data_IF_476496059392
#
_entry.id   IF_476496059392
#
_cell.length_a   1.000
_cell.length_b   1.000
_cell.length_c   1.000
_cell.angle_alpha   90.00
_cell.angle_beta   90.00
_cell.angle_gamma   90.00
#
_symmetry.space_group_name_H-M   'P 1'
#
loop_
_entity.id
_entity.type
_entity.pdbx_description
1 polymer ?
#
# COMPACT_ATOMS: atom_id res chain seq x y z
N UNK A 1 -24.68 13.79 -63.58
CA UNK A 1 -23.28 12.60 -63.66
C UNK A 1 -23.76 11.55 -62.14
N UNK A 2 -24.50 10.40 -62.48
CA UNK A 2 -25.10 9.39 -61.50
C UNK A 2 -23.82 9.10 -60.63
N UNK A 3 -23.77 9.06 -59.16
CA UNK A 3 -23.03 8.26 -58.15
C UNK A 3 -22.99 6.42 -58.36
N UNK A 4 -22.18 5.70 -58.41
CA UNK A 4 -22.32 4.94 -57.39
C UNK A 4 -20.81 4.13 -56.29
N UNK A 5 -21.11 3.94 -55.73
CA UNK A 5 -20.30 3.61 -54.40
C UNK A 5 -19.92 2.30 -54.68
N UNK A 6 -18.57 1.55 -54.47
CA UNK A 6 -18.44 0.39 -53.77
C UNK A 6 -17.31 0.10 -53.40
N UNK A 7 -17.24 -0.01 -51.73
CA UNK A 7 -16.59 -0.54 -51.01
C UNK A 7 -16.34 -1.93 -50.53
N UNK A 8 -15.14 -2.62 -51.31
CA UNK A 8 -15.46 -4.12 -50.91
C UNK A 8 -14.88 -4.79 -50.14
N UNK A 9 -15.75 -4.91 -48.61
CA UNK A 9 -15.27 -5.51 -47.35
C UNK A 9 -15.68 -6.73 -47.66
N UNK A 10 -14.26 -7.36 -48.01
CA UNK A 10 -13.98 -8.98 -48.13
C UNK A 10 -13.85 -9.53 -46.95
N UNK A 11 -15.35 -10.06 -46.00
CA UNK A 11 -14.72 -11.22 -45.20
C UNK A 11 -14.15 -12.34 -46.13
N UNK A 12 -13.09 -12.63 -45.35
CA UNK A 12 -12.43 -13.84 -45.42
C UNK A 12 -13.61 -14.91 -45.06
N UNK A 13 -13.48 -16.07 -46.68
CA UNK A 13 -14.65 -17.11 -46.42
C UNK A 13 -13.25 -18.41 -45.85
N UNK A 14 -13.94 -18.44 -44.19
CA UNK A 14 -12.63 -19.09 -43.34
C UNK A 14 -13.05 -20.41 -43.78
N UNK A 15 -12.29 -21.22 -44.46
CA UNK A 15 -12.12 -22.73 -45.17
C UNK A 15 -12.20 -23.02 -43.64
N UNK A 16 -12.63 -24.07 -43.39
CA UNK A 16 -12.64 -25.10 -42.21
C UNK A 16 -11.51 -25.77 -41.51
N UNK A 17 -10.22 -25.88 -42.18
CA UNK A 17 -9.04 -25.99 -42.18
C UNK A 17 -8.24 -24.56 -41.42
N UNK A 18 -8.55 -23.48 -41.97
CA UNK A 18 -8.11 -22.24 -41.31
C UNK A 18 -8.53 -21.92 -39.77
N UNK A 19 -10.22 -22.25 -39.84
CA UNK A 19 -10.70 -22.05 -38.53
C UNK A 19 -10.05 -23.43 -37.75
N UNK A 20 -9.50 -24.60 -38.01
CA UNK A 20 -9.33 -25.32 -37.03
C UNK A 20 -7.65 -24.92 -36.91
N UNK A 21 -6.93 -24.48 -37.48
CA UNK A 21 -5.76 -24.04 -36.95
C UNK A 21 -5.77 -22.35 -36.11
N UNK A 22 -6.70 -21.92 -36.31
CA UNK A 22 -6.72 -20.38 -35.48
C UNK A 22 -7.20 -21.17 -34.08
N UNK A 23 -8.00 -21.82 -34.08
CA UNK A 23 -8.31 -22.83 -32.85
C UNK A 23 -7.03 -23.42 -32.01
N UNK A 24 -6.52 -23.97 -32.81
CA UNK A 24 -4.99 -24.71 -32.59
C UNK A 24 -4.13 -23.97 -31.86
N UNK A 25 -3.81 -23.06 -32.53
CA UNK A 25 -3.15 -22.17 -31.98
C UNK A 25 -3.20 -20.89 -30.88
N UNK A 26 -4.53 -20.41 -30.58
CA UNK A 26 -5.60 -20.25 -29.19
C UNK A 26 -5.47 -20.79 -28.25
N UNK A 27 -5.85 -22.41 -28.50
CA UNK A 27 -5.59 -23.42 -27.40
C UNK A 27 -4.26 -23.29 -26.83
N UNK A 28 -3.09 -23.38 -27.97
CA UNK A 28 -1.93 -23.68 -27.51
C UNK A 28 -1.57 -21.96 -26.57
N UNK A 29 -2.05 -20.80 -27.20
CA UNK A 29 -1.67 -19.67 -26.78
C UNK A 29 -2.01 -19.41 -25.18
N UNK A 30 -3.06 -20.19 -24.68
CA UNK A 30 -4.18 -20.36 -24.02
C UNK A 30 -3.33 -21.27 -22.76
N UNK A 31 -2.91 -21.99 -23.26
CA UNK A 31 -2.04 -23.40 -22.05
C UNK A 31 -0.74 -22.70 -22.07
N UNK A 32 -0.02 -22.32 -22.65
CA UNK A 32 1.40 -21.46 -22.89
C UNK A 32 1.53 -20.47 -21.64
N UNK A 33 0.35 -19.30 -22.04
CA UNK A 33 0.03 -18.31 -21.53
C UNK A 33 -0.78 -18.32 -19.76
N UNK A 34 -1.15 -19.86 -19.21
CA UNK A 34 -1.30 -19.82 -18.01
C UNK A 34 -0.02 -20.40 -17.30
N UNK A 35 0.78 -21.37 -18.73
CA UNK A 35 2.17 -22.15 -17.58
C UNK A 35 2.83 -21.15 -17.34
N UNK A 36 2.85 -19.58 -18.29
CA UNK A 36 3.60 -18.91 -18.00
C UNK A 36 3.39 -17.78 -16.85
N UNK A 37 2.15 -18.02 -16.75
CA UNK A 37 1.41 -16.84 -15.88
C UNK A 37 1.15 -17.40 -14.36
N UNK A 38 1.42 -18.62 -14.15
CA UNK A 38 1.55 -19.40 -13.10
C UNK A 38 3.01 -19.79 -12.46
N UNK A 39 3.84 -19.61 -13.17
CA UNK A 39 5.11 -19.48 -13.10
C UNK A 39 5.80 -18.01 -13.08
N UNK A 40 4.78 -17.15 -12.48
CA UNK A 40 5.26 -15.69 -11.98
C UNK A 40 5.48 -15.72 -9.94
N UNK A 41 7.05 -16.32 -10.20
CA UNK A 41 7.80 -16.16 -8.97
C UNK A 41 7.69 -14.81 -8.58
N UNK A 42 6.54 -14.36 -8.20
CA UNK A 42 6.59 -13.12 -7.14
C UNK A 42 8.01 -12.59 -6.58
N UNK A 43 9.11 -12.12 -7.25
CA UNK A 43 9.93 -11.96 -6.16
C UNK A 43 9.84 -11.03 -5.23
N UNK A 44 9.54 -11.27 -3.86
CA UNK A 44 9.23 -10.41 -2.86
C UNK A 44 9.80 -9.02 -2.61
N UNK A 45 10.92 -8.62 -3.70
CA UNK A 45 11.28 -7.49 -3.20
C UNK A 45 10.99 -6.11 -3.96
N UNK A 46 9.36 -6.74 -4.90
CA UNK A 46 8.30 -5.76 -4.90
C UNK A 46 6.83 -4.93 -3.69
N UNK A 47 7.53 -4.87 -2.91
CA UNK A 47 6.06 -4.19 -2.68
C UNK A 47 5.19 -3.32 -3.63
N UNK A 48 4.78 -3.75 -4.36
CA UNK A 48 3.80 -2.85 -5.19
C UNK A 48 2.54 -2.67 -5.11
N UNK A 49 2.38 -3.74 -4.49
CA UNK A 49 0.35 -3.78 -4.13
C UNK A 49 0.10 -3.59 -2.61
N UNK A 50 -0.58 -2.43 -2.63
CA UNK A 50 -1.38 -2.18 -1.33
C UNK A 50 -2.05 -3.49 -0.90
N UNK A 51 -2.19 -4.45 -1.12
CA UNK A 51 -2.93 -5.46 -0.94
C UNK A 51 -1.81 -6.67 -0.18
N UNK A 52 -0.57 -6.48 -0.18
CA UNK A 52 0.54 -7.53 0.04
C UNK A 52 0.56 -6.38 1.19
N UNK A 53 1.30 -5.13 1.36
CA UNK A 53 1.24 -4.17 2.52
C UNK A 53 0.40 -4.62 3.69
N UNK A 54 -1.23 -4.48 3.27
CA UNK A 54 -2.46 -4.84 4.61
C UNK A 54 -2.09 -6.41 4.77
N UNK A 55 -1.87 -6.91 3.58
CA UNK A 55 -2.00 -8.43 4.46
C UNK A 55 -1.00 -9.07 5.38
N UNK A 56 0.77 -8.38 5.06
CA UNK A 56 1.63 -8.54 6.13
C UNK A 56 1.67 -7.36 6.80
N UNK A 57 0.69 -6.66 7.36
CA UNK A 57 0.28 -5.69 8.46
C UNK A 57 0.34 -6.77 9.95
N UNK A 58 0.69 -6.33 10.86
CA UNK A 58 0.69 -7.28 12.28
C UNK A 58 -0.95 -7.12 12.30
N UNK A 59 -1.52 -8.11 12.85
CA UNK A 59 -2.73 -8.90 13.25
C UNK A 59 -4.10 -7.56 11.90
N UNK A 60 -3.77 -8.03 10.57
CA UNK A 60 -4.26 -7.71 9.66
C UNK A 60 -5.98 -6.93 9.09
N UNK A 61 -6.51 -8.19 10.14
CA UNK A 61 -7.94 -7.48 10.61
C UNK A 61 -8.51 -6.71 11.17
N UNK A 62 -7.74 -6.84 12.43
CA UNK A 62 -7.27 -5.50 13.38
C UNK A 62 -7.34 -3.68 12.89
N UNK A 63 -6.00 -3.99 12.30
CA UNK A 63 -5.25 -3.14 11.64
C UNK A 63 -6.49 -2.37 10.30
N UNK A 64 -6.79 -3.19 10.27
CA UNK A 64 -8.39 -2.57 8.25
C UNK A 64 -8.93 -2.02 9.08
N UNK A 65 -9.39 -2.93 10.24
CA UNK A 65 -10.90 -2.58 11.22
C UNK A 65 -10.64 -1.05 12.28
N UNK A 66 -9.84 -1.01 12.68
CA UNK A 66 -9.16 0.02 13.93
C UNK A 66 -8.39 0.86 13.45
N UNK A 67 -7.70 1.08 12.44
CA UNK A 67 -6.22 1.78 11.73
C UNK A 67 -5.93 1.97 10.15
N UNK A 68 -4.81 1.50 9.91
CA UNK A 68 -4.37 1.27 8.86
C UNK A 68 -3.39 0.96 8.48
N UNK A 69 -2.49 0.27 7.63
CA UNK A 69 -1.18 -0.58 7.26
C UNK A 69 -0.19 0.70 7.28
N UNK A 70 0.62 -0.11 7.66
CA UNK A 70 1.97 0.87 7.35
C UNK A 70 2.89 0.34 6.72
N UNK A 71 4.25 1.06 6.47
CA UNK A 71 5.75 0.83 6.58
C UNK A 71 6.30 1.31 7.22
N UNK A 72 6.84 0.54 8.23
CA UNK A 72 7.60 1.16 9.42
C UNK A 72 9.13 1.24 8.66
N UNK A 73 10.28 2.06 8.71
CA UNK A 73 11.64 2.18 8.54
C UNK A 73 12.17 2.76 9.71
N UNK A 74 13.12 1.85 9.89
CA UNK A 74 14.05 1.91 11.09
C UNK A 74 15.09 2.73 9.94
N UNK A 75 16.05 3.38 10.53
CA UNK A 75 17.22 3.96 9.78
C UNK A 75 17.45 5.07 11.30
N UNK A 76 19.46 5.21 10.63
CA UNK A 76 19.89 5.98 12.05
C UNK A 76 20.57 7.14 11.17
N UNK A 77 20.57 8.59 11.84
CA UNK A 77 21.02 9.52 10.94
C UNK A 77 21.74 10.08 12.11
N UNK A 78 23.13 10.52 11.85
CA UNK A 78 24.20 10.82 12.52
C UNK A 78 24.64 11.92 12.19
N UNK A 79 24.47 12.56 12.65
CA UNK A 79 25.11 14.17 12.60
C UNK A 79 26.32 14.79 12.95
N UNK A 80 27.51 15.25 12.38
CA UNK A 80 28.71 15.09 13.30
C UNK A 80 28.56 16.38 13.14
N UNK A 81 28.95 17.48 13.54
CA UNK A 81 29.06 19.11 14.05
C UNK A 81 30.91 19.50 13.67
N UNK A 82 32.10 18.88 13.63
CA UNK A 82 33.02 19.15 13.27
C UNK A 82 33.99 18.17 12.85
N UNK A 83 34.33 18.13 11.64
CA UNK A 83 33.42 18.69 10.16
C UNK A 83 31.95 18.38 10.49
N UNK A 84 30.90 19.51 9.99
CA UNK A 84 29.69 19.12 9.75
C UNK A 84 29.15 18.29 8.70
N UNK A 85 28.92 16.51 9.01
CA UNK A 85 28.42 15.60 8.03
C UNK A 85 27.07 14.88 8.27
N UNK A 86 26.44 14.43 7.61
CA UNK A 86 25.12 14.00 7.94
C UNK A 86 25.46 12.64 7.28
N UNK A 87 25.01 10.88 7.64
CA UNK A 87 25.43 10.13 7.33
C UNK A 87 24.04 9.53 7.70
N UNK A 88 23.51 8.23 6.84
CA UNK A 88 22.31 8.01 6.84
C UNK A 88 22.68 6.11 6.75
N UNK A 89 22.33 4.89 7.92
CA UNK A 89 22.45 3.71 7.81
C UNK A 89 21.51 3.18 6.66
N UNK A 90 21.75 2.42 5.67
CA UNK A 90 20.49 1.19 4.96
C UNK A 90 19.26 1.19 5.88
N UNK A 91 17.98 1.61 5.38
CA UNK A 91 17.00 1.37 5.65
C UNK A 91 16.74 -0.03 6.19
N UNK A 92 15.89 -0.47 7.46
CA UNK A 92 15.11 -1.52 7.27
C UNK A 92 13.54 -1.48 7.27
N UNK A 93 13.29 -2.32 6.57
CA UNK A 93 11.67 -2.06 6.55
C UNK A 93 10.94 -3.57 7.15
N UNK A 94 10.04 -2.83 7.66
CA UNK A 94 9.38 -3.53 8.49
C UNK A 94 7.56 -3.17 8.85
N UNK A 95 6.67 -3.97 8.61
CA UNK A 95 5.29 -4.36 8.26
C UNK A 95 4.92 -3.87 9.55
N UNK A 96 4.02 -2.57 10.12
CA UNK A 96 3.25 -1.82 10.86
C UNK A 96 2.07 -1.49 10.27
N UNK A 97 1.28 -1.18 12.22
CA UNK A 97 -0.23 -1.02 11.60
C UNK A 97 -0.27 0.94 12.79
N UNK A 98 -0.64 1.57 12.24
CA UNK A 98 -1.23 2.72 12.79
C UNK A 98 -2.62 2.85 12.94
N UNK A 99 -2.97 2.96 14.48
CA UNK A 99 -4.52 2.99 14.82
C UNK A 99 -5.14 4.58 14.58
N UNK A 100 -6.08 4.50 14.28
CA UNK A 100 -6.77 5.15 14.25
C UNK A 100 -7.28 6.04 16.10
N UNK A 101 -7.22 7.45 15.93
CA UNK A 101 -7.05 8.14 17.43
C UNK A 101 -8.34 7.84 18.75
N UNK A 102 -9.36 7.35 17.74
CA UNK A 102 -10.88 6.85 18.70
C UNK A 102 -10.79 5.00 18.96
N UNK A 103 -9.45 4.34 18.17
CA UNK A 103 -9.57 3.21 18.88
C UNK A 103 -8.57 2.68 19.86
N UNK A 104 -7.99 3.73 20.14
CA UNK A 104 -7.12 3.18 21.44
C UNK A 104 -6.73 2.40 22.29
N UNK A 105 -7.82 2.50 22.77
CA UNK A 105 -8.70 1.52 23.38
C UNK A 105 -8.40 -0.17 23.32
N UNK A 106 -8.02 -0.18 22.79
CA UNK A 106 -8.19 -1.97 22.40
C UNK A 106 -6.77 -2.09 22.59
N UNK A 107 -5.59 -1.47 22.93
CA UNK A 107 -4.72 -1.48 23.49
C UNK A 107 -4.61 -1.59 24.71
N UNK A 108 -4.98 -0.44 25.52
CA UNK A 108 -5.63 -0.48 27.17
C UNK A 108 -6.08 -1.94 27.47
N UNK A 109 -6.90 -2.04 26.50
CA UNK A 109 -7.56 -3.89 27.49
C UNK A 109 -6.81 -5.03 27.31
N UNK A 110 -5.96 -4.69 26.32
CA UNK A 110 -5.38 -5.88 26.52
C UNK A 110 -3.70 -5.58 27.37
N UNK A 111 -3.85 -4.62 28.06
CA UNK A 111 -2.91 -4.05 28.82
C UNK A 111 -1.53 -4.19 27.91
N UNK A 112 -1.40 -3.69 26.64
CA UNK A 112 -0.38 -3.13 26.15
C UNK A 112 0.63 -2.02 26.17
N UNK A 113 -0.68 -0.81 26.73
CA UNK A 113 -0.30 0.77 27.25
C UNK A 113 -1.14 0.72 28.62
N UNK A 114 -0.60 1.63 28.98
CA UNK A 114 -1.07 2.52 30.26
C UNK A 114 -2.17 3.61 29.96
N UNK A 115 -2.59 3.84 31.34
CA UNK A 115 -3.53 4.98 31.01
C UNK A 115 -2.87 6.66 30.69
N UNK A 116 -1.64 5.91 31.55
CA UNK A 116 -0.53 7.28 31.11
C UNK A 116 -0.14 7.81 29.84
N UNK A 117 0.17 6.55 29.71
CA UNK A 117 0.82 6.58 28.30
C UNK A 117 -0.18 7.05 27.14
N UNK A 118 -1.25 6.91 27.63
CA UNK A 118 -2.67 7.22 26.12
C UNK A 118 -2.89 8.63 26.56
N UNK A 119 -2.82 9.14 27.82
CA UNK A 119 -2.90 10.70 28.34
C UNK A 119 -1.84 11.44 27.73
N UNK A 120 -0.36 11.19 27.69
CA UNK A 120 0.67 11.56 27.35
C UNK A 120 0.27 11.49 25.86
N UNK A 121 0.57 10.58 25.24
CA UNK A 121 0.11 10.40 23.87
C UNK A 121 -0.68 11.59 23.11
N UNK A 122 -2.00 11.33 23.50
CA UNK A 122 -3.35 11.77 23.38
C UNK A 122 -3.26 13.48 23.15
N UNK A 123 -2.53 14.10 24.49
CA UNK A 123 -2.05 15.56 24.45
C UNK A 123 -1.26 16.43 23.65
N UNK A 124 -0.41 15.43 22.93
CA UNK A 124 0.41 15.99 22.08
C UNK A 124 -0.29 15.51 20.39
N UNK A 125 -1.60 15.30 20.39
CA UNK A 125 -1.98 15.50 18.75
C UNK A 125 -1.67 14.01 18.29
N UNK A 126 -0.89 12.94 19.10
CA UNK A 126 -0.43 12.03 18.30
C UNK A 126 -1.59 10.91 18.15
N UNK A 127 -0.98 9.39 17.57
CA UNK A 127 -1.54 8.25 17.23
C UNK A 127 -0.42 7.10 17.65
N UNK A 128 -1.36 6.39 18.27
CA UNK A 128 -0.54 4.84 18.35
C UNK A 128 0.02 3.60 17.49
N UNK A 129 0.98 3.75 16.96
CA UNK A 129 1.57 2.77 15.78
C UNK A 129 2.03 1.26 16.25
N UNK A 130 2.32 0.40 16.10
CA UNK A 130 2.97 -0.95 16.30
C UNK A 130 3.61 -1.60 15.08
N UNK A 131 4.53 -2.63 15.60
CA UNK A 131 5.42 -3.24 14.74
C UNK A 131 5.08 -5.07 15.57
N UNK A 132 5.06 -5.65 14.29
CA UNK A 132 5.10 -7.05 15.45
C UNK A 132 3.66 -8.03 16.02
N UNK A 133 2.96 -8.85 16.14
CA UNK A 133 1.63 -9.16 16.74
C UNK A 133 1.44 -8.68 18.02
N UNK A 134 0.17 -8.50 18.22
CA UNK A 134 -0.55 -8.03 19.70
C UNK A 134 -0.22 -8.85 20.62
N UNK A 135 -0.58 -10.31 20.50
CA UNK A 135 -0.72 -11.16 20.97
C UNK A 135 0.67 -11.84 21.41
N UNK A 136 1.86 -11.74 20.90
CA UNK A 136 3.44 -11.30 21.32
C UNK A 136 3.84 -10.59 22.02
N UNK A 137 5.14 -10.33 21.68
CA UNK A 137 5.89 -8.60 22.40
C UNK A 137 5.63 -7.30 21.25
N UNK A 138 5.05 -6.95 20.83
CA UNK A 138 4.86 -5.42 20.01
C UNK A 138 5.58 -4.40 20.21
N UNK A 139 6.06 -4.08 18.99
CA UNK A 139 6.88 -2.79 19.70
C UNK A 139 5.48 -1.75 20.05
N UNK A 140 5.52 -1.12 20.30
CA UNK A 140 3.92 0.19 20.25
C UNK A 140 4.53 1.48 20.81
N UNK A 141 4.57 2.02 19.55
CA UNK A 141 5.11 3.55 20.00
C UNK A 141 3.54 4.71 19.61
N UNK A 142 3.89 6.04 20.39
CA UNK A 142 3.19 6.88 20.08
C UNK A 142 3.91 7.84 18.84
N UNK A 143 3.25 7.83 17.51
CA UNK A 143 4.19 8.43 17.04
C UNK A 143 3.30 9.97 16.44
N UNK A 144 3.83 11.06 15.92
CA UNK A 144 3.68 12.15 15.55
C UNK A 144 2.69 11.99 13.69
N UNK A 145 1.49 12.47 13.73
CA UNK A 145 1.14 12.54 12.35
C UNK A 145 1.33 14.28 12.20
N UNK A 146 2.20 14.47 11.15
CA UNK A 146 3.04 15.29 10.66
C UNK A 146 1.67 16.08 9.79
N UNK A 147 1.30 16.97 10.17
CA UNK A 147 0.39 17.86 9.47
C UNK A 147 0.24 18.83 8.65
N UNK A 148 -0.03 18.22 7.58
CA UNK A 148 -0.10 18.71 6.02
C UNK A 148 0.51 20.01 5.65
N UNK A 149 0.71 20.85 6.63
CA UNK A 149 1.20 22.32 6.58
C UNK A 149 2.36 22.05 5.97
N UNK A 150 3.40 20.90 6.40
CA UNK A 150 4.94 20.80 5.60
C UNK A 150 4.57 20.17 3.89
N UNK A 151 3.34 19.67 3.66
CA UNK A 151 3.59 18.63 2.42
C UNK A 151 2.82 20.16 1.33
N UNK A 152 3.86 20.13 0.64
CA UNK A 152 4.37 21.01 -0.40
C UNK A 152 3.48 20.39 -1.81
N UNK A 153 3.16 18.95 -1.67
CA UNK A 153 2.29 18.66 -2.62
C UNK A 153 1.07 19.07 -2.57
N UNK A 154 0.16 19.53 -1.62
CA UNK A 154 -1.15 19.34 -1.65
C UNK A 154 -1.35 21.09 -1.41
N UNK A 155 -0.53 21.49 -1.94
CA UNK A 155 -0.74 23.33 -2.03
C UNK A 155 -0.70 23.63 -3.58
N UNK A 156 -1.69 22.59 -4.54
CA UNK A 156 -1.64 22.84 -5.87
C UNK A 156 -3.04 23.89 -5.62
N UNK A 157 -2.93 25.18 -5.99
CA UNK A 157 -3.52 26.18 -5.70
C UNK A 157 -4.91 25.95 -6.85
N UNK A 158 -6.09 26.12 -6.18
CA UNK A 158 -7.47 25.89 -6.77
C UNK A 158 -8.29 25.08 -7.04
N UNK A 159 -8.29 24.25 -5.53
CA UNK A 159 -9.81 23.51 -5.08
C UNK A 159 -10.18 23.53 -3.77
N UNK A 160 -11.05 24.25 -3.91
CA UNK A 160 -11.90 24.78 -2.30
C UNK A 160 -12.92 23.38 -2.72
N UNK A 161 -12.70 21.91 -2.06
CA UNK A 161 -13.58 21.20 -1.57
C UNK A 161 -13.58 20.99 -0.12
N UNK A 162 -14.74 20.20 0.53
CA UNK A 162 -14.24 19.99 1.97
C UNK A 162 -12.98 19.03 2.40
N UNK A 163 -12.64 19.53 2.77
CA UNK A 163 -10.96 19.11 3.84
C UNK A 163 -11.60 17.28 4.54
N UNK A 164 -11.17 16.45 3.77
CA UNK A 164 -11.48 15.09 4.36
C UNK A 164 -10.10 15.27 5.24
N UNK A 165 -9.95 15.76 6.34
CA UNK A 165 -9.05 15.62 7.61
C UNK A 165 -10.27 15.29 8.69
N UNK A 166 -10.97 14.75 8.57
CA UNK A 166 -12.10 14.41 9.67
C UNK A 166 -12.53 12.83 10.09
N UNK A 167 -11.35 12.25 8.92
CA UNK A 167 -11.61 10.47 8.86
C UNK A 167 -10.28 9.78 9.27
N UNK A 168 -9.08 10.34 10.20
CA UNK A 168 -8.17 9.46 10.69
C UNK A 168 -8.37 9.73 11.91
#
# INVERSE_FOLDING_TARGET
>A
MKRESNSSNGMPELNYTTLAILGGVFVLGLGVGIAFSSGATLNPENVASREVIDRSAPNPELCIQYGASAMVTDMQVFVTLNPFNVYVTQPKMRPGCVLRRNNWSILEQRRLISSEQVRECKNRMNTFGFTGVLEGTPEIRCIYQNDATGNLFLNQGGATGPRETDQF
#
